data_IF_066215004215
#
_entry.id   IF_066215004215
#
_cell.length_a   1.000
_cell.length_b   1.000
_cell.length_c   1.000
_cell.angle_alpha   90.00
_cell.angle_beta   90.00
_cell.angle_gamma   90.00
#
_symmetry.space_group_name_H-M   'P 1'
#
loop_
_entity.id
_entity.type
_entity.pdbx_description
1 polymer ?
#
# COMPACT_ATOMS: atom_id res chain seq x y z
N UNK A 1 -40.94 -39.35 23.80
CA UNK A 1 -40.40 -37.65 24.12
C UNK A 1 -39.50 -38.12 23.62
N UNK A 2 -39.09 -37.43 22.59
CA UNK A 2 -37.43 -36.73 22.71
C UNK A 2 -37.21 -35.15 22.21
N UNK A 3 -36.42 -35.04 23.44
CA UNK A 3 -36.16 -33.69 23.39
C UNK A 3 -35.16 -33.21 22.19
N UNK A 4 -35.37 -32.21 21.95
CA UNK A 4 -34.57 -31.89 21.08
C UNK A 4 -33.62 -30.42 21.67
N UNK A 5 -32.55 -31.43 21.64
CA UNK A 5 -31.29 -29.75 22.41
C UNK A 5 -31.19 -29.14 21.08
N UNK A 6 -31.93 -27.77 21.11
CA UNK A 6 -31.73 -26.81 19.95
C UNK A 6 -30.08 -25.97 20.44
N UNK A 7 -29.20 -26.55 19.54
CA UNK A 7 -28.00 -25.72 19.63
C UNK A 7 -28.41 -24.32 19.73
N UNK A 8 -28.42 -23.55 20.82
CA UNK A 8 -28.01 -21.89 20.90
C UNK A 8 -26.78 -21.59 20.31
N UNK A 9 -26.85 -21.18 19.46
CA UNK A 9 -25.53 -20.74 18.72
C UNK A 9 -25.04 -19.54 20.11
N UNK A 10 -23.83 -19.78 20.35
CA UNK A 10 -23.09 -18.99 21.10
C UNK A 10 -22.87 -17.38 20.45
N UNK A 11 -23.53 -16.31 20.95
CA UNK A 11 -23.14 -15.20 20.13
C UNK A 11 -22.13 -14.57 20.18
N UNK A 12 -21.55 -14.56 19.07
CA UNK A 12 -19.85 -13.93 18.93
C UNK A 12 -19.78 -12.91 20.11
N UNK A 13 -18.82 -12.80 21.06
CA UNK A 13 -18.43 -12.37 22.24
C UNK A 13 -18.54 -10.68 21.66
N UNK A 14 -18.92 -9.67 22.19
CA UNK A 14 -19.48 -8.50 21.77
C UNK A 14 -17.27 -8.14 21.71
N UNK A 15 -16.72 -8.60 22.22
CA UNK A 15 -15.00 -8.37 22.22
C UNK A 15 -14.46 -8.64 20.83
N UNK A 16 -14.72 -9.69 20.65
CA UNK A 16 -14.69 -10.15 19.10
C UNK A 16 -15.21 -9.10 17.66
N UNK A 17 -16.34 -9.26 17.48
CA UNK A 17 -16.98 -8.34 17.43
C UNK A 17 -16.07 -6.49 17.16
N UNK A 18 -16.24 -5.96 18.13
CA UNK A 18 -15.05 -5.36 18.25
C UNK A 18 -13.46 -4.92 17.56
N UNK A 19 -13.10 -5.86 17.75
CA UNK A 19 -12.10 -5.79 17.30
C UNK A 19 -11.64 -6.27 15.47
N UNK A 20 -13.21 -7.53 15.21
CA UNK A 20 -13.29 -7.03 13.36
C UNK A 20 -13.99 -5.50 13.50
N UNK A 21 -14.70 -5.30 13.85
CA UNK A 21 -14.88 -3.87 13.25
C UNK A 21 -13.88 -2.88 13.36
N UNK A 22 -12.63 -2.94 14.06
CA UNK A 22 -11.79 -2.30 14.27
C UNK A 22 -10.22 -2.43 12.92
N UNK A 23 -10.49 -3.78 12.96
CA UNK A 23 -9.88 -4.40 12.46
C UNK A 23 -10.11 -3.86 10.85
N UNK A 24 -11.38 -3.90 10.45
CA UNK A 24 -11.85 -3.24 9.35
C UNK A 24 -12.31 -2.02 8.67
N UNK A 25 -12.13 -0.97 10.09
CA UNK A 25 -12.03 0.39 9.68
C UNK A 25 -10.63 0.51 9.68
N UNK A 26 -9.47 0.29 10.11
CA UNK A 26 -8.00 0.42 10.13
C UNK A 26 -7.78 -0.07 8.37
N UNK A 27 -8.20 -0.95 7.81
CA UNK A 27 -8.19 -1.57 6.41
C UNK A 27 -8.70 -0.62 5.47
N UNK A 28 -10.09 -0.22 5.87
CA UNK A 28 -10.52 0.78 4.85
C UNK A 28 -9.79 2.59 5.02
N UNK A 29 -9.24 2.74 6.11
CA UNK A 29 -8.67 4.08 6.35
C UNK A 29 -7.25 3.64 5.56
N UNK A 30 -6.64 2.69 5.85
CA UNK A 30 -5.48 2.19 4.98
C UNK A 30 -5.41 2.43 3.41
N UNK A 31 -6.80 2.13 3.02
CA UNK A 31 -7.12 1.79 1.22
C UNK A 31 -7.78 3.37 0.88
N UNK A 32 -8.24 4.50 1.62
CA UNK A 32 -8.45 5.54 1.12
C UNK A 32 -7.06 6.17 1.38
N UNK A 33 -6.75 5.89 2.58
CA UNK A 33 -5.18 6.67 2.35
C UNK A 33 -3.99 6.37 1.46
N UNK A 34 -4.30 4.99 0.76
CA UNK A 34 -3.41 4.36 -0.52
C UNK A 34 -4.03 4.91 -1.82
N UNK A 35 -5.23 5.31 -1.98
CA UNK A 35 -5.96 6.19 -2.91
C UNK A 35 -5.58 7.46 -2.93
N UNK A 36 -5.39 8.14 -1.65
CA UNK A 36 -5.44 9.44 -1.60
C UNK A 36 -3.65 9.75 -1.78
N UNK A 37 -3.00 8.98 -1.62
CA UNK A 37 -1.23 8.93 -1.80
C UNK A 37 -1.07 8.76 -3.07
N UNK A 38 -1.56 7.38 -3.48
CA UNK A 38 -1.49 7.45 -5.42
C UNK A 38 -2.10 8.96 -5.98
N UNK A 39 -3.02 9.13 -5.63
CA UNK A 39 -3.39 10.72 -6.43
C UNK A 39 -2.87 11.99 -6.31
N UNK A 40 -1.73 11.82 -5.06
CA UNK A 40 -0.74 12.99 -4.70
C UNK A 40 0.69 12.58 -5.28
N UNK A 41 0.90 11.18 -5.29
CA UNK A 41 2.19 11.14 -6.21
C UNK A 41 1.69 11.36 -7.59
N UNK A 42 0.57 10.50 -8.29
CA UNK A 42 0.43 10.91 -9.71
C UNK A 42 0.85 12.43 -10.04
N UNK A 43 -0.02 13.12 -9.20
CA UNK A 43 0.15 14.91 -9.64
C UNK A 43 1.64 15.27 -9.40
N UNK A 44 2.29 14.87 -8.39
CA UNK A 44 3.19 15.13 -8.47
C UNK A 44 4.51 14.95 -9.46
N UNK A 45 4.56 13.58 -9.91
CA UNK A 45 4.51 13.08 -11.86
C UNK A 45 3.92 14.04 -12.67
N UNK A 46 3.05 14.52 -12.68
CA UNK A 46 2.32 15.56 -13.76
C UNK A 46 3.15 16.95 -13.65
N UNK A 47 2.74 17.18 -12.64
CA UNK A 47 3.67 18.58 -11.93
C UNK A 47 5.24 18.62 -12.40
N UNK A 48 5.78 17.31 -12.47
CA UNK A 48 7.10 17.13 -12.53
C UNK A 48 7.46 17.54 -14.54
N UNK A 49 7.14 16.27 -14.94
CA UNK A 49 7.05 16.47 -16.34
C UNK A 49 6.96 18.63 -16.77
N UNK A 50 5.56 18.92 -16.23
CA UNK A 50 5.21 20.55 -16.76
C UNK A 50 6.88 21.37 -16.31
N UNK A 51 7.10 20.80 -15.15
CA UNK A 51 8.59 21.70 -14.50
C UNK A 51 10.26 21.68 -15.44
N UNK A 52 10.31 20.29 -15.80
CA UNK A 52 11.08 19.99 -17.07
C UNK A 52 11.04 20.73 -18.19
N UNK A 53 9.93 21.00 -18.69
CA UNK A 53 9.65 21.36 -19.99
C UNK A 53 9.53 23.04 -19.61
N UNK A 54 9.45 23.77 -18.73
CA UNK A 54 9.08 24.99 -18.84
C UNK A 54 10.57 25.53 -17.88
N UNK A 55 11.00 25.22 -16.75
CA UNK A 55 12.03 25.35 -16.09
C UNK A 55 13.40 24.81 -16.51
N UNK A 56 13.04 23.41 -16.74
CA UNK A 56 14.60 22.60 -17.05
C UNK A 56 14.81 21.57 -15.82
N UNK A 57 16.04 21.24 -15.47
CA UNK A 57 16.92 20.46 -14.99
C UNK A 57 17.24 20.76 -14.26
N UNK A 58 16.49 20.73 -12.30
CA UNK A 58 17.51 21.94 -11.35
C UNK A 58 18.34 21.06 -10.28
N UNK A 59 17.43 20.41 -9.85
CA UNK A 59 17.71 19.41 -9.26
C UNK A 59 16.95 18.04 -8.41
N UNK A 60 17.68 17.07 -7.67
CA UNK A 60 16.88 15.69 -7.15
C UNK A 60 15.85 16.37 -6.40
N UNK A 61 15.70 17.33 -5.31
CA UNK A 61 14.80 17.75 -4.17
C UNK A 61 13.93 18.81 -4.75
N UNK A 62 13.42 18.81 -5.91
CA UNK A 62 12.28 19.72 -6.52
C UNK A 62 11.02 19.23 -6.10
N UNK A 63 10.26 20.66 -5.40
CA UNK A 63 8.99 20.47 -5.26
C UNK A 63 8.39 19.16 -5.74
N UNK A 64 8.09 19.43 -7.36
CA UNK A 64 7.74 17.96 -7.89
C UNK A 64 7.80 16.72 -7.57
N UNK A 65 9.47 16.47 -7.74
CA UNK A 65 9.97 15.55 -7.18
C UNK A 65 9.50 14.74 -5.14
N UNK A 66 9.63 16.09 -4.41
CA UNK A 66 9.16 15.69 -3.02
C UNK A 66 7.61 15.61 -2.88
N UNK A 67 6.56 15.89 -3.69
CA UNK A 67 5.31 15.63 -3.09
C UNK A 67 5.13 14.53 -4.21
N UNK A 68 6.07 13.62 -5.35
CA UNK A 68 6.02 12.40 -5.88
C UNK A 68 6.29 11.20 -4.57
N UNK A 69 7.68 11.81 -3.77
CA UNK A 69 8.42 10.78 -2.96
C UNK A 69 7.21 10.71 -1.48
N UNK A 70 6.52 11.67 -1.35
CA UNK A 70 5.67 11.48 0.12
C UNK A 70 4.37 10.88 -0.20
N UNK A 71 3.99 10.52 -1.51
CA UNK A 71 3.06 9.31 -1.97
C UNK A 71 3.56 8.50 -2.34
N UNK A 72 4.66 7.70 -2.37
CA UNK A 72 4.99 6.55 -2.34
C UNK A 72 5.13 6.34 -1.33
N UNK A 73 5.87 7.34 -0.25
CA UNK A 73 6.47 6.92 1.28
C UNK A 73 5.01 6.11 1.78
N UNK A 74 4.10 7.23 2.05
CA UNK A 74 3.04 6.62 2.11
C UNK A 74 2.08 5.58 2.19
N UNK A 75 2.20 5.28 0.68
CA UNK A 75 2.15 3.86 0.15
C UNK A 75 2.12 2.78 0.45
N UNK A 76 3.89 3.09 1.01
CA UNK A 76 4.68 1.89 1.07
C UNK A 76 4.77 1.80 2.60
N UNK A 77 4.73 2.59 3.45
CA UNK A 77 3.91 2.82 4.94
C UNK A 77 2.25 2.36 5.74
N UNK A 78 1.48 2.54 4.35
CA UNK A 78 0.16 1.92 4.14
C UNK A 78 0.39 -0.03 3.70
N UNK A 79 0.54 0.23 2.92
CA UNK A 79 0.43 -1.48 2.14
C UNK A 79 1.46 -2.84 3.31
N UNK A 80 2.73 -2.03 3.57
CA UNK A 80 3.43 -2.91 4.03
C UNK A 80 3.29 -2.99 6.09
N UNK A 81 2.69 -1.59 6.18
CA UNK A 81 2.31 -1.88 7.54
C UNK A 81 1.15 -1.97 7.88
N UNK A 82 0.30 -2.40 7.47
CA UNK A 82 -1.52 -3.16 7.36
C UNK A 82 -0.94 -4.45 7.29
N UNK A 83 0.24 -5.56 6.49
CA UNK A 83 0.62 -6.70 6.10
C UNK A 83 1.10 -7.16 7.84
N UNK A 84 2.16 -6.20 7.93
CA UNK A 84 2.80 -6.31 9.33
C UNK A 84 1.61 -6.31 10.83
N UNK A 85 1.07 -5.88 10.67
CA UNK A 85 -0.14 -5.77 11.91
C UNK A 85 -0.93 -6.44 12.08
N UNK A 86 -1.72 -7.02 10.93
CA UNK A 86 -2.19 -8.28 10.33
C UNK A 86 -1.15 -9.57 10.61
N UNK A 87 0.03 -9.63 10.36
CA UNK A 87 1.11 -10.53 10.72
C UNK A 87 1.31 -10.37 12.15
N UNK A 88 1.44 -9.72 12.93
CA UNK A 88 1.92 -9.78 14.47
C UNK A 88 0.58 -9.98 15.21
N UNK A 89 -0.77 -9.25 14.47
CA UNK A 89 -2.08 -9.45 15.45
C UNK A 89 -2.32 -10.67 14.66
N UNK A 90 -3.11 -11.27 15.41
CA UNK A 90 -3.52 -12.87 14.95
C UNK A 90 -5.34 -12.54 15.08
N UNK A 91 -5.38 -11.41 15.87
CA UNK A 91 -6.57 -11.31 16.36
C UNK A 91 -7.45 -10.50 15.08
N UNK A 92 -6.38 -9.79 14.32
CA UNK A 92 -7.36 -9.21 13.75
C UNK A 92 -7.61 -9.78 12.07
N UNK A 93 -7.43 -11.07 12.06
CA UNK A 93 -7.36 -12.28 11.32
C UNK A 93 -8.79 -12.32 10.90
N UNK A 94 -9.28 -12.38 9.58
CA UNK A 94 -10.52 -12.64 8.86
C UNK A 94 -10.21 -14.16 8.14
N UNK A 95 -11.53 -14.59 7.54
CA UNK A 95 -11.43 -15.47 6.57
C UNK A 95 -10.50 -15.65 5.06
N UNK A 96 -10.84 -13.96 4.96
CA UNK A 96 -10.07 -13.09 3.85
C UNK A 96 -8.32 -13.11 3.70
N UNK A 97 -8.67 -13.55 5.18
CA UNK A 97 -6.70 -13.87 4.82
C UNK A 97 -5.92 -14.46 4.69
N UNK A 98 -5.09 -14.12 3.62
CA UNK A 98 -3.89 -14.90 3.21
C UNK A 98 -2.38 -14.56 3.48
N UNK A 99 -1.84 -16.32 3.68
CA UNK A 99 -0.19 -15.96 3.81
C UNK A 99 0.27 -15.61 2.50
N UNK A 100 1.65 -14.79 2.28
CA UNK A 100 2.75 -14.31 1.13
C UNK A 100 3.67 -14.40 1.82
N UNK A 101 5.16 -15.26 1.07
CA UNK A 101 6.05 -15.18 1.82
C UNK A 101 6.57 -14.40 3.17
N UNK A 102 5.25 -15.30 3.94
CA UNK A 102 4.91 -15.53 5.95
C UNK A 102 4.11 -13.83 6.46
N UNK A 103 3.81 -13.21 5.17
CA UNK A 103 3.30 -12.15 5.45
C UNK A 103 1.57 -12.23 5.64
N UNK A 104 1.19 -12.13 6.73
CA UNK A 104 -0.44 -12.12 6.23
C UNK A 104 -0.97 -10.80 6.06
N UNK A 105 -1.97 -11.22 5.57
CA UNK A 105 -2.51 -9.91 4.58
C UNK A 105 -3.80 -10.45 3.74
N UNK A 106 -4.98 -9.26 3.57
CA UNK A 106 -5.89 -9.38 2.30
C UNK A 106 -5.28 -9.53 1.20
N UNK A 107 -5.27 -10.51 0.19
CA UNK A 107 -5.19 -10.31 -1.21
C UNK A 107 -4.87 -8.85 -2.27
N UNK A 108 -5.88 -8.17 -1.53
CA UNK A 108 -5.47 -6.79 -2.17
C UNK A 108 -4.31 -6.05 -1.43
N UNK A 109 -4.06 -5.92 0.10
CA UNK A 109 -2.86 -5.36 0.52
C UNK A 109 -1.81 -5.81 -0.29
N UNK A 110 -1.57 -7.41 -0.42
CA UNK A 110 -0.45 -8.17 -1.03
C UNK A 110 -0.23 -7.55 -2.63
N UNK A 111 -1.03 -7.41 -2.98
CA UNK A 111 -1.24 -6.66 -4.19
C UNK A 111 -0.71 -5.10 -4.45
N UNK A 112 -1.11 -4.65 -3.49
CA UNK A 112 -0.55 -3.38 -3.25
C UNK A 112 1.04 -3.32 -2.56
N UNK A 113 1.22 -4.14 -1.92
CA UNK A 113 2.42 -3.74 -1.35
C UNK A 113 3.55 -4.65 -2.76
N UNK A 114 3.09 -5.83 -3.37
CA UNK A 114 4.00 -6.21 -4.29
C UNK A 114 3.86 -4.71 -5.46
N UNK A 115 3.14 -3.85 -5.81
CA UNK A 115 2.84 -2.72 -6.80
C UNK A 115 3.80 -1.49 -6.32
N UNK A 116 3.76 -1.65 -4.82
CA UNK A 116 4.70 -0.33 -4.56
C UNK A 116 5.97 -0.65 -4.13
N UNK A 117 6.17 -1.99 -4.15
CA UNK A 117 7.58 -2.32 -4.37
C UNK A 117 8.16 -2.59 -5.27
N UNK A 118 7.90 -3.42 -6.76
CA UNK A 118 7.57 -2.83 -7.88
C UNK A 118 8.33 -1.24 -8.12
N UNK A 119 7.51 -0.22 -8.05
CA UNK A 119 7.38 1.11 -8.20
C UNK A 119 8.98 1.50 -8.01
N UNK A 120 9.29 1.09 -6.54
CA UNK A 120 10.50 1.94 -5.73
C UNK A 120 11.62 0.69 -6.33
N UNK A 121 12.00 -0.32 -6.68
CA UNK A 121 12.95 -1.01 -7.42
C UNK A 121 12.82 -0.68 -8.81
N UNK A 122 11.76 0.22 -9.27
CA UNK A 122 11.93 0.76 -11.00
C UNK A 122 12.90 1.72 -10.96
N UNK A 123 13.19 2.29 -9.78
CA UNK A 123 14.35 3.68 -9.94
C UNK A 123 15.49 3.12 -9.81
N UNK A 124 16.22 2.07 -9.01
CA UNK A 124 17.56 1.68 -9.02
C UNK A 124 17.83 0.90 -10.00
N UNK A 125 16.55 -0.08 -10.65
CA UNK A 125 16.85 -0.69 -12.36
C UNK A 125 16.93 0.42 -13.29
N UNK A 126 15.76 1.56 -12.80
CA UNK A 126 16.39 2.44 -14.39
C UNK A 126 18.26 2.99 -14.28
N UNK A 127 18.03 3.37 -13.06
CA UNK A 127 19.77 3.83 -13.17
C UNK A 127 20.28 2.52 -13.46
N UNK A 128 20.46 1.53 -13.26
CA UNK A 128 21.21 0.53 -13.51
C UNK A 128 21.40 0.46 -15.16
N UNK A 129 19.97 0.37 -15.88
CA UNK A 129 19.87 0.54 -17.19
C UNK A 129 20.68 1.59 -17.87
N UNK A 130 20.50 2.67 -17.04
CA UNK A 130 21.40 3.99 -18.02
C UNK A 130 23.27 3.60 -17.92
N UNK A 131 23.16 3.36 -16.79
CA UNK A 131 24.70 2.98 -16.99
C UNK A 131 25.17 1.50 -17.56
N UNK A 132 24.35 1.03 -18.03
CA UNK A 132 24.71 -0.03 -18.89
C UNK A 132 24.61 0.20 -20.58
N UNK A 133 23.54 1.18 -21.11
CA UNK A 133 23.09 1.14 -22.17
C UNK A 133 22.99 2.59 -22.65
N UNK A 134 23.06 3.49 -21.74
CA UNK A 134 23.29 5.12 -21.51
C UNK A 134 22.00 5.79 -21.43
N UNK A 135 21.70 6.95 -22.08
CA UNK A 135 20.72 7.58 -21.66
C UNK A 135 19.82 8.12 -22.97
N UNK A 136 18.71 6.84 -22.90
CA UNK A 136 17.77 7.26 -24.13
C UNK A 136 17.08 8.89 -23.93
N UNK A 137 17.69 9.50 -24.99
CA UNK A 137 16.67 10.66 -25.72
C UNK A 137 15.31 10.54 -25.89
N UNK A 138 14.61 11.16 -25.05
CA UNK A 138 13.83 12.36 -25.03
C UNK A 138 13.03 12.76 -23.91
N UNK A 139 13.03 11.87 -22.80
CA UNK A 139 11.85 12.32 -21.83
C UNK A 139 12.69 11.46 -20.63
N UNK A 140 13.72 12.18 -19.35
CA UNK A 140 13.35 12.02 -18.06
C UNK A 140 13.34 13.30 -18.00
#
# INVERSE_FOLDING_TARGET
MTTSTRAEAIPASTATAAIADASLAWRRAALWGLLGAKVVSSWGVQWDIQWHTVIGRDSFWIPPHVMTYAGVVVMVMLSFGVLAGMTLRPSWRGDDVVRVLGLAGTRGFHLAAGGIALTVLAAPIDDLWHRLFGIDVTLW
#
